data_IF_004660442453
#
_entry.id   IF_004660442453
#
_cell.length_a   1.000
_cell.length_b   1.000
_cell.length_c   1.000
_cell.angle_alpha   90.00
_cell.angle_beta   90.00
_cell.angle_gamma   90.00
#
_symmetry.space_group_name_H-M   'P 1'
#
loop_
_entity.id
_entity.type
_entity.pdbx_description
1 polymer ?
2 non-polymer ?
3 non-polymer ?
4 water ?
#
# COMPACT_ATOMS: atom_id res chain seq x y z
N UNK A 1 -0.14 8.02 0.11
CA UNK A 1 0.74 8.86 -0.75
C UNK A 1 -0.02 9.96 -1.50
N UNK A 2 -1.30 9.80 -1.78
CA UNK A 2 -2.21 10.69 -2.52
C UNK A 2 -3.67 10.37 -2.18
N UNK A 3 -4.68 11.05 -2.78
CA UNK A 3 -6.07 11.01 -2.31
C UNK A 3 -6.80 9.65 -2.42
N UNK A 4 -6.32 8.77 -3.29
CA UNK A 4 -6.84 7.38 -3.40
C UNK A 4 -6.48 6.59 -2.17
N UNK A 5 -5.22 6.69 -1.76
CA UNK A 5 -4.66 6.02 -0.56
C UNK A 5 -5.28 6.59 0.72
N UNK A 6 -5.56 7.89 0.71
CA UNK A 6 -6.30 8.58 1.79
C UNK A 6 -7.69 7.97 2.03
N UNK A 7 -8.49 7.80 0.98
CA UNK A 7 -9.83 7.19 1.12
C UNK A 7 -9.69 5.72 1.58
N UNK A 8 -8.77 4.97 0.96
CA UNK A 8 -8.52 3.55 1.33
C UNK A 8 -8.19 3.44 2.82
N UNK A 9 -7.25 4.26 3.30
CA UNK A 9 -6.83 4.22 4.71
C UNK A 9 -8.00 4.50 5.66
N UNK A 10 -8.82 5.47 5.29
CA UNK A 10 -9.99 5.85 6.14
C UNK A 10 -10.95 4.66 6.27
N UNK A 11 -11.15 3.91 5.21
CA UNK A 11 -11.96 2.65 5.25
C UNK A 11 -11.25 1.60 6.09
N UNK A 12 -9.97 1.37 5.87
CA UNK A 12 -9.26 0.30 6.59
C UNK A 12 -9.29 0.56 8.10
N UNK A 13 -9.07 1.82 8.49
CA UNK A 13 -8.81 2.13 9.93
C UNK A 13 -10.09 2.00 10.74
N UNK A 14 -11.28 2.04 10.15
CA UNK A 14 -12.52 1.98 10.93
C UNK A 14 -13.45 0.84 10.50
N UNK A 15 -13.32 0.31 9.28
CA UNK A 15 -14.35 -0.62 8.73
C UNK A 15 -13.74 -1.98 8.39
N UNK A 16 -12.61 -2.38 8.96
CA UNK A 16 -12.08 -3.75 8.71
C UNK A 16 -11.76 -4.44 10.02
N UNK A 17 -11.87 -5.76 9.97
CA UNK A 17 -11.43 -6.69 11.05
C UNK A 17 -10.63 -7.78 10.37
N UNK A 18 -9.89 -8.53 11.16
CA UNK A 18 -9.22 -9.76 10.69
C UNK A 18 -10.16 -10.92 11.01
N UNK A 19 -10.64 -11.61 9.97
CA UNK A 19 -11.52 -12.79 10.14
C UNK A 19 -10.71 -14.05 9.93
N UNK A 20 -10.90 -15.04 10.80
CA UNK A 20 -10.21 -16.34 10.70
C UNK A 20 -11.27 -17.45 10.68
N UNK A 21 -11.26 -18.25 9.61
CA UNK A 21 -12.09 -19.47 9.47
C UNK A 21 -11.09 -20.66 9.40
N UNK A 22 -11.60 -21.86 9.19
CA UNK A 22 -10.75 -23.07 9.03
C UNK A 22 -10.04 -23.05 7.69
N UNK A 23 -10.41 -22.13 6.79
CA UNK A 23 -9.77 -21.93 5.46
C UNK A 23 -8.72 -20.80 5.46
N UNK A 24 -8.45 -20.11 6.57
CA UNK A 24 -7.39 -19.11 6.72
C UNK A 24 -7.82 -17.80 7.36
N UNK A 25 -6.95 -16.82 7.24
CA UNK A 25 -7.14 -15.43 7.68
C UNK A 25 -7.52 -14.59 6.48
N UNK A 26 -8.55 -13.75 6.62
CA UNK A 26 -9.09 -12.87 5.56
C UNK A 26 -9.24 -11.44 6.10
N UNK A 27 -8.95 -10.47 5.25
CA UNK A 27 -9.45 -9.10 5.40
C UNK A 27 -11.00 -9.22 5.35
N UNK A 28 -11.68 -8.59 6.30
CA UNK A 28 -13.17 -8.58 6.34
C UNK A 28 -13.62 -7.13 6.47
N UNK A 29 -14.46 -6.71 5.53
CA UNK A 29 -15.07 -5.38 5.47
C UNK A 29 -16.38 -5.39 6.28
N UNK A 30 -16.42 -4.51 7.28
CA UNK A 30 -17.68 -4.22 7.99
C UNK A 30 -18.44 -3.11 7.27
N UNK A 31 -19.74 -3.29 7.05
CA UNK A 31 -20.50 -2.36 6.18
C UNK A 31 -21.42 -1.47 7.03
N UNK A 32 -22.11 -2.06 8.02
CA UNK A 32 -23.01 -1.28 8.92
C UNK A 32 -23.43 -2.22 10.05
N UNK A 33 -23.81 -1.64 11.19
CA UNK A 33 -24.32 -2.41 12.36
C UNK A 33 -23.33 -3.56 12.62
N UNK A 34 -23.75 -4.83 12.61
CA UNK A 34 -22.83 -5.97 12.89
C UNK A 34 -22.69 -6.79 11.59
N UNK A 35 -22.89 -6.17 10.45
CA UNK A 35 -22.95 -6.84 9.12
C UNK A 35 -21.63 -6.59 8.40
N UNK A 36 -20.97 -7.67 8.00
CA UNK A 36 -19.71 -7.64 7.26
C UNK A 36 -19.79 -8.52 6.01
N UNK A 37 -18.76 -8.47 5.19
CA UNK A 37 -18.65 -9.34 3.99
C UNK A 37 -17.30 -10.04 3.96
N UNK A 38 -17.29 -11.19 3.29
CA UNK A 38 -16.07 -12.02 3.16
C UNK A 38 -16.24 -12.85 1.90
N UNK A 39 -15.15 -13.26 1.20
CA UNK A 39 -15.34 -14.18 0.08
C UNK A 39 -16.03 -15.49 0.53
N UNK A 40 -16.92 -16.00 -0.35
CA UNK A 40 -17.66 -17.22 -0.02
C UNK A 40 -16.73 -18.42 0.18
N UNK A 41 -15.60 -18.46 -0.52
CA UNK A 41 -14.62 -19.56 -0.31
C UNK A 41 -13.96 -19.54 1.09
N UNK A 42 -14.18 -18.55 1.94
CA UNK A 42 -13.76 -18.60 3.36
C UNK A 42 -14.53 -19.66 4.13
N UNK A 43 -15.67 -20.14 3.62
CA UNK A 43 -16.52 -21.20 4.25
C UNK A 43 -16.89 -20.84 5.71
N UNK A 44 -17.55 -19.70 5.89
CA UNK A 44 -17.97 -19.24 7.23
C UNK A 44 -18.89 -20.31 7.82
N UNK A 45 -18.68 -20.65 9.09
CA UNK A 45 -19.53 -21.57 9.85
C UNK A 45 -20.30 -20.87 10.96
N UNK A 46 -20.61 -21.59 12.03
CA UNK A 46 -21.44 -21.10 13.14
C UNK A 46 -20.60 -20.21 14.08
N UNK A 47 -19.28 -20.39 14.04
CA UNK A 47 -18.28 -19.64 14.87
C UNK A 47 -17.16 -19.16 13.93
N UNK A 48 -16.72 -17.93 14.15
CA UNK A 48 -15.59 -17.33 13.39
C UNK A 48 -14.69 -16.59 14.41
N UNK A 49 -13.41 -16.40 14.13
CA UNK A 49 -12.55 -15.54 14.96
C UNK A 49 -12.49 -14.15 14.31
N UNK A 50 -12.71 -13.11 15.11
CA UNK A 50 -12.72 -11.69 14.68
C UNK A 50 -11.65 -11.00 15.55
N UNK A 51 -10.52 -10.63 14.94
CA UNK A 51 -9.37 -10.04 15.68
C UNK A 51 -8.98 -10.99 16.83
N UNK A 52 -8.98 -12.29 16.56
CA UNK A 52 -8.58 -13.41 17.47
C UNK A 52 -9.55 -13.65 18.62
N UNK A 53 -10.76 -13.15 18.56
CA UNK A 53 -11.83 -13.39 19.56
C UNK A 53 -12.89 -14.32 18.94
N UNK A 54 -13.22 -15.37 19.67
CA UNK A 54 -14.27 -16.32 19.28
C UNK A 54 -15.61 -15.61 19.21
N UNK A 55 -16.28 -15.66 18.06
CA UNK A 55 -17.51 -14.85 17.78
C UNK A 55 -18.56 -15.77 17.13
N UNK A 56 -19.76 -15.76 17.70
CA UNK A 56 -20.89 -16.47 17.10
C UNK A 56 -21.33 -15.77 15.83
N UNK A 57 -21.63 -16.56 14.82
CA UNK A 57 -22.24 -16.07 13.55
C UNK A 57 -23.76 -16.13 13.71
N UNK A 58 -24.42 -14.99 13.66
CA UNK A 58 -25.91 -14.90 13.81
C UNK A 58 -26.57 -15.25 12.50
N UNK A 59 -25.94 -14.97 11.36
CA UNK A 59 -26.48 -15.29 10.03
C UNK A 59 -25.33 -15.25 9.02
N UNK A 60 -25.36 -16.10 8.02
CA UNK A 60 -24.41 -16.03 6.91
C UNK A 60 -25.17 -16.36 5.61
N UNK A 61 -25.06 -15.53 4.59
CA UNK A 61 -25.75 -15.79 3.31
C UNK A 61 -24.78 -15.66 2.13
N UNK A 62 -24.54 -16.77 1.43
CA UNK A 62 -23.72 -16.80 0.21
C UNK A 62 -24.56 -16.25 -0.93
N UNK A 63 -24.26 -15.07 -1.44
CA UNK A 63 -25.11 -14.43 -2.46
C UNK A 63 -24.97 -15.11 -3.81
N UNK A 64 -26.08 -15.15 -4.55
CA UNK A 64 -26.15 -15.64 -5.93
C UNK A 64 -27.01 -14.68 -6.72
N UNK A 65 -26.78 -14.51 -8.00
CA UNK A 65 -27.67 -13.65 -8.81
C UNK A 65 -28.97 -14.41 -9.16
N UNK A 66 -29.87 -13.69 -9.83
CA UNK A 66 -31.25 -14.22 -10.02
C UNK A 66 -31.27 -15.33 -11.06
N UNK A 67 -30.18 -15.52 -11.82
CA UNK A 67 -29.89 -16.76 -12.61
C UNK A 67 -29.34 -17.89 -11.72
N UNK A 68 -29.20 -17.75 -10.40
CA UNK A 68 -28.67 -18.80 -9.50
C UNK A 68 -27.19 -19.00 -9.91
N UNK A 69 -26.46 -17.92 -10.22
CA UNK A 69 -24.99 -17.97 -10.44
C UNK A 69 -24.27 -17.40 -9.19
N UNK A 70 -23.20 -18.06 -8.76
CA UNK A 70 -22.33 -17.59 -7.67
C UNK A 70 -21.94 -16.11 -7.86
N UNK A 71 -21.99 -15.31 -6.78
CA UNK A 71 -21.38 -13.95 -6.74
C UNK A 71 -20.12 -13.90 -5.89
N UNK A 72 -19.79 -14.95 -5.16
CA UNK A 72 -18.54 -15.06 -4.33
C UNK A 72 -18.52 -14.11 -3.12
N UNK A 73 -19.67 -13.50 -2.79
CA UNK A 73 -19.82 -12.62 -1.59
C UNK A 73 -20.65 -13.40 -0.56
N UNK A 74 -20.16 -13.55 0.65
CA UNK A 74 -21.00 -13.97 1.80
C UNK A 74 -21.19 -12.74 2.72
N UNK A 75 -22.43 -12.50 3.09
CA UNK A 75 -22.83 -11.45 4.06
C UNK A 75 -22.98 -12.14 5.38
N UNK A 76 -22.25 -11.67 6.38
CA UNK A 76 -22.16 -12.29 7.73
C UNK A 76 -22.69 -11.29 8.75
N UNK A 77 -23.61 -11.72 9.61
CA UNK A 77 -24.00 -10.91 10.77
C UNK A 77 -23.28 -11.50 11.99
N UNK A 78 -22.49 -10.69 12.70
CA UNK A 78 -21.60 -11.14 13.78
C UNK A 78 -22.29 -10.86 15.13
N UNK A 79 -22.19 -11.80 16.08
CA UNK A 79 -22.60 -11.54 17.49
C UNK A 79 -21.51 -10.74 18.21
N UNK A 80 -21.31 -9.51 17.77
CA UNK A 80 -20.25 -8.62 18.27
C UNK A 80 -20.90 -7.55 19.16
N UNK A 81 -20.12 -7.01 20.11
CA UNK A 81 -20.63 -6.02 21.08
C UNK A 81 -20.48 -4.59 20.57
N UNK A 82 -20.15 -4.39 19.31
CA UNK A 82 -19.81 -3.07 18.77
C UNK A 82 -20.30 -3.01 17.33
N UNK A 83 -20.88 -1.90 16.89
CA UNK A 83 -21.29 -1.69 15.49
C UNK A 83 -20.16 -1.09 14.66
N UNK A 84 -20.20 -1.36 13.37
CA UNK A 84 -19.36 -0.67 12.36
C UNK A 84 -19.94 0.69 12.02
N UNK A 85 -19.05 1.62 11.72
CA UNK A 85 -19.46 2.86 11.03
C UNK A 85 -20.27 2.46 9.81
N UNK A 86 -21.41 3.09 9.57
CA UNK A 86 -22.22 2.82 8.38
C UNK A 86 -21.55 3.46 7.17
N UNK A 87 -21.06 2.62 6.24
CA UNK A 87 -20.44 3.07 4.96
C UNK A 87 -21.29 2.73 3.75
N UNK A 88 -22.55 2.41 3.91
CA UNK A 88 -23.40 2.01 2.74
C UNK A 88 -23.50 3.13 1.71
N UNK A 89 -23.39 4.39 2.11
CA UNK A 89 -23.45 5.52 1.14
C UNK A 89 -22.21 5.58 0.27
N UNK A 90 -21.16 4.80 0.50
CA UNK A 90 -20.00 4.75 -0.39
C UNK A 90 -20.07 3.58 -1.40
N UNK A 91 -21.17 2.80 -1.39
CA UNK A 91 -21.32 1.63 -2.28
C UNK A 91 -21.96 2.12 -3.58
N UNK A 92 -21.47 1.65 -4.74
CA UNK A 92 -22.10 1.94 -6.02
C UNK A 92 -23.49 1.32 -6.10
N UNK A 93 -24.35 1.97 -6.88
CA UNK A 93 -25.68 1.41 -7.11
C UNK A 93 -25.69 0.44 -8.31
N UNK A 94 -24.80 0.62 -9.29
CA UNK A 94 -24.84 -0.21 -10.53
C UNK A 94 -23.47 -0.79 -10.85
N UNK A 95 -23.47 -1.80 -11.72
CA UNK A 95 -22.24 -2.40 -12.28
C UNK A 95 -21.55 -1.31 -13.10
N UNK A 96 -20.24 -1.20 -13.02
CA UNK A 96 -19.49 -0.14 -13.71
C UNK A 96 -18.03 -0.53 -13.84
N UNK A 97 -17.32 0.21 -14.68
CA UNK A 97 -15.84 0.23 -14.77
C UNK A 97 -15.32 1.44 -13.98
N UNK A 98 -14.05 1.42 -13.58
CA UNK A 98 -13.49 2.47 -12.69
C UNK A 98 -12.08 2.83 -13.15
N UNK A 99 -11.66 4.05 -12.85
CA UNK A 99 -10.21 4.34 -12.94
C UNK A 99 -9.54 4.38 -11.55
N UNK A 100 -8.26 4.05 -11.56
CA UNK A 100 -7.33 4.43 -10.47
C UNK A 100 -7.88 3.89 -9.14
N UNK A 101 -7.92 2.58 -9.01
CA UNK A 101 -8.36 1.90 -7.76
C UNK A 101 -7.16 1.51 -6.89
N UNK A 102 -7.45 1.30 -5.61
CA UNK A 102 -6.51 0.78 -4.59
C UNK A 102 -7.11 -0.49 -4.02
N UNK A 103 -6.28 -1.51 -3.86
CA UNK A 103 -6.60 -2.74 -3.12
C UNK A 103 -5.89 -2.69 -1.78
N UNK A 104 -6.64 -2.79 -0.69
CA UNK A 104 -6.10 -2.67 0.68
C UNK A 104 -6.35 -3.96 1.47
N UNK A 105 -5.31 -4.43 2.18
CA UNK A 105 -5.30 -5.70 2.91
C UNK A 105 -4.78 -5.45 4.30
N UNK A 106 -5.39 -6.11 5.29
CA UNK A 106 -4.86 -6.06 6.65
C UNK A 106 -5.00 -7.45 7.30
N UNK A 107 -3.89 -8.22 7.36
CA UNK A 107 -3.87 -9.53 8.06
C UNK A 107 -2.61 -9.58 8.90
N UNK A 108 -2.42 -10.68 9.63
CA UNK A 108 -1.12 -10.99 10.32
C UNK A 108 0.06 -11.08 9.31
N UNK A 109 -0.12 -11.70 8.16
CA UNK A 109 0.88 -11.86 7.07
C UNK A 109 1.13 -10.51 6.35
N UNK A 110 0.10 -9.67 6.19
CA UNK A 110 0.15 -8.43 5.36
C UNK A 110 -0.54 -7.29 6.09
N UNK A 111 0.02 -6.73 7.17
CA UNK A 111 -0.57 -5.58 7.83
C UNK A 111 -0.32 -4.29 7.05
N UNK A 112 -1.34 -3.43 7.01
CA UNK A 112 -1.21 -2.07 6.47
C UNK A 112 -0.71 -2.12 5.02
N UNK A 113 -1.21 -3.04 4.22
CA UNK A 113 -0.84 -3.20 2.81
C UNK A 113 -1.81 -2.44 1.89
N UNK A 114 -1.29 -1.61 0.99
CA UNK A 114 -2.05 -0.84 0.00
C UNK A 114 -1.40 -1.01 -1.37
N UNK A 115 -2.17 -1.33 -2.38
CA UNK A 115 -1.67 -1.60 -3.77
C UNK A 115 -2.42 -0.74 -4.77
N UNK A 116 -1.79 0.19 -5.53
CA UNK A 116 -2.46 0.91 -6.60
C UNK A 116 -2.56 -0.07 -7.78
N UNK A 117 -3.76 -0.49 -8.08
CA UNK A 117 -3.99 -1.54 -9.12
C UNK A 117 -4.38 -0.90 -10.44
N UNK A 118 -4.67 0.40 -10.53
CA UNK A 118 -4.95 1.09 -11.78
C UNK A 118 -6.38 0.87 -12.23
N UNK A 119 -6.57 0.73 -13.54
CA UNK A 119 -7.91 0.66 -14.15
C UNK A 119 -8.60 -0.68 -13.78
N UNK A 120 -9.89 -0.55 -13.47
CA UNK A 120 -10.76 -1.71 -13.13
C UNK A 120 -11.84 -1.91 -14.22
N UNK A 121 -11.84 -3.09 -14.83
CA UNK A 121 -12.78 -3.48 -15.89
C UNK A 121 -13.99 -4.20 -15.26
N UNK A 122 -15.19 -3.86 -15.68
CA UNK A 122 -16.37 -4.73 -15.47
C UNK A 122 -16.19 -5.97 -16.35
N UNK A 123 -15.60 -7.01 -15.81
CA UNK A 123 -15.20 -8.23 -16.56
C UNK A 123 -16.42 -9.10 -16.79
N UNK A 124 -17.27 -9.21 -15.79
CA UNK A 124 -18.52 -9.98 -15.83
C UNK A 124 -18.31 -11.41 -15.42
N UNK A 125 -18.35 -12.32 -16.39
CA UNK A 125 -18.25 -13.78 -16.14
C UNK A 125 -16.80 -14.19 -15.94
N UNK A 126 -16.57 -15.03 -14.92
CA UNK A 126 -15.28 -15.67 -14.63
C UNK A 126 -15.57 -17.07 -14.13
N UNK A 127 -14.83 -18.02 -14.66
CA UNK A 127 -14.74 -19.37 -14.04
C UNK A 127 -13.68 -19.33 -12.95
N UNK A 128 -14.13 -19.10 -11.72
CA UNK A 128 -13.29 -18.84 -10.56
C UNK A 128 -13.06 -20.14 -9.80
N UNK A 129 -11.84 -20.72 -9.87
CA UNK A 129 -11.59 -22.00 -9.18
C UNK A 129 -12.52 -23.12 -9.63
N UNK A 130 -12.93 -23.10 -10.91
CA UNK A 130 -13.93 -24.05 -11.44
C UNK A 130 -15.40 -23.65 -11.21
N UNK A 131 -15.68 -22.53 -10.54
CA UNK A 131 -17.09 -22.14 -10.26
C UNK A 131 -17.48 -20.98 -11.16
N UNK A 132 -18.49 -21.11 -12.02
CA UNK A 132 -19.00 -19.98 -12.78
C UNK A 132 -19.42 -18.85 -11.80
N UNK A 133 -18.91 -17.66 -12.07
CA UNK A 133 -19.08 -16.49 -11.17
C UNK A 133 -19.49 -15.27 -12.00
N UNK A 134 -20.43 -14.44 -11.52
CA UNK A 134 -20.80 -13.19 -12.20
C UNK A 134 -20.35 -11.94 -11.41
N UNK A 135 -20.53 -10.79 -12.04
CA UNK A 135 -20.22 -9.44 -11.44
C UNK A 135 -18.76 -9.33 -10.99
N UNK A 136 -17.85 -9.84 -11.80
CA UNK A 136 -16.39 -9.78 -11.51
C UNK A 136 -15.77 -8.51 -12.11
N UNK A 137 -15.00 -7.84 -11.27
CA UNK A 137 -14.13 -6.71 -11.62
C UNK A 137 -12.72 -7.29 -11.83
N UNK A 138 -12.01 -6.75 -12.82
CA UNK A 138 -10.61 -7.21 -13.09
C UNK A 138 -9.65 -6.00 -13.12
N UNK A 139 -8.46 -6.25 -12.60
CA UNK A 139 -7.35 -5.26 -12.57
C UNK A 139 -6.09 -6.02 -12.93
N UNK A 140 -5.18 -5.29 -13.57
CA UNK A 140 -3.96 -5.89 -14.16
C UNK A 140 -2.89 -5.73 -13.11
N UNK A 141 -3.00 -6.45 -12.00
CA UNK A 141 -1.93 -6.55 -10.97
C UNK A 141 -1.80 -8.01 -10.58
N UNK A 142 -0.54 -8.50 -10.46
CA UNK A 142 -0.20 -9.85 -10.00
C UNK A 142 -0.37 -10.00 -8.48
N UNK A 143 -1.66 -10.05 -8.11
CA UNK A 143 -2.13 -10.33 -6.71
C UNK A 143 -1.77 -11.80 -6.32
N UNK A 144 -1.56 -12.00 -5.01
CA UNK A 144 -0.97 -13.21 -4.43
C UNK A 144 -1.88 -13.69 -3.31
N UNK A 145 -1.68 -14.95 -2.91
CA UNK A 145 -2.36 -15.56 -1.75
C UNK A 145 -2.08 -14.64 -0.55
N UNK A 146 -3.08 -14.52 0.31
CA UNK A 146 -3.11 -13.61 1.47
C UNK A 146 -3.94 -12.36 1.20
N UNK A 147 -4.35 -12.10 -0.06
CA UNK A 147 -5.05 -10.83 -0.42
C UNK A 147 -6.57 -11.01 -0.49
N UNK A 148 -7.10 -12.24 -0.36
CA UNK A 148 -8.58 -12.47 -0.47
C UNK A 148 -9.26 -11.71 0.65
N UNK A 149 -10.33 -11.02 0.27
CA UNK A 149 -11.13 -10.18 1.19
C UNK A 149 -10.64 -8.75 1.14
N UNK A 150 -9.50 -8.49 0.48
CA UNK A 150 -8.98 -7.13 0.41
C UNK A 150 -10.00 -6.20 -0.17
N UNK A 151 -9.98 -4.94 0.27
CA UNK A 151 -11.00 -3.96 -0.13
C UNK A 151 -10.53 -3.22 -1.37
N UNK A 152 -11.37 -3.14 -2.38
CA UNK A 152 -11.12 -2.33 -3.61
C UNK A 152 -11.90 -1.02 -3.52
N UNK A 153 -11.16 0.10 -3.58
CA UNK A 153 -11.76 1.45 -3.46
C UNK A 153 -11.30 2.33 -4.61
N UNK A 154 -12.12 3.29 -4.93
CA UNK A 154 -11.68 4.54 -5.59
C UNK A 154 -11.85 5.66 -4.55
N UNK A 155 -11.38 6.88 -4.86
CA UNK A 155 -11.85 8.09 -4.12
C UNK A 155 -13.39 8.07 -4.19
N UNK A 156 -13.97 8.03 -3.03
CA UNK A 156 -15.39 8.21 -2.84
C UNK A 156 -16.09 6.90 -2.80
N UNK A 157 -15.54 5.78 -3.36
CA UNK A 157 -16.36 4.54 -3.49
C UNK A 157 -15.64 3.27 -3.01
N UNK A 158 -16.41 2.42 -2.35
CA UNK A 158 -16.01 1.03 -1.98
C UNK A 158 -16.67 0.13 -3.01
N UNK A 159 -15.88 -0.48 -3.91
CA UNK A 159 -16.48 -1.08 -5.14
C UNK A 159 -16.42 -2.61 -5.15
N UNK A 160 -15.65 -3.25 -4.29
CA UNK A 160 -15.52 -4.72 -4.38
C UNK A 160 -14.61 -5.27 -3.30
N UNK A 161 -14.58 -6.60 -3.23
CA UNK A 161 -13.62 -7.35 -2.38
C UNK A 161 -12.89 -8.37 -3.28
N UNK A 162 -11.58 -8.44 -3.07
CA UNK A 162 -10.67 -9.32 -3.84
C UNK A 162 -11.03 -10.80 -3.59
N UNK A 163 -11.19 -11.60 -4.67
CA UNK A 163 -11.63 -13.03 -4.51
C UNK A 163 -10.66 -13.97 -5.26
N UNK A 164 -9.75 -13.47 -6.07
CA UNK A 164 -8.86 -14.37 -6.81
C UNK A 164 -7.91 -13.71 -7.78
N UNK A 165 -7.10 -14.54 -8.44
CA UNK A 165 -6.16 -14.04 -9.48
C UNK A 165 -5.65 -15.16 -10.36
N UNK A 166 -4.99 -14.84 -11.47
CA UNK A 166 -4.43 -15.86 -12.40
C UNK A 166 -2.90 -15.67 -12.54
N UNK A 167 -2.26 -14.94 -11.63
CA UNK A 167 -0.81 -14.68 -11.67
C UNK A 167 -0.47 -13.35 -12.32
N UNK A 168 -1.23 -12.89 -13.31
CA UNK A 168 -1.05 -11.56 -13.97
C UNK A 168 -2.20 -10.57 -13.68
N UNK A 169 -3.43 -11.08 -13.57
CA UNK A 169 -4.65 -10.28 -13.25
C UNK A 169 -5.20 -10.66 -11.86
N UNK A 170 -5.91 -9.69 -11.26
CA UNK A 170 -6.66 -9.92 -10.01
C UNK A 170 -8.12 -9.67 -10.24
N UNK A 171 -8.94 -10.32 -9.45
CA UNK A 171 -10.41 -10.32 -9.62
C UNK A 171 -11.08 -10.02 -8.27
N UNK A 172 -12.07 -9.13 -8.34
CA UNK A 172 -12.85 -8.75 -7.17
C UNK A 172 -14.34 -9.00 -7.46
N UNK A 173 -15.09 -9.38 -6.44
CA UNK A 173 -16.56 -9.42 -6.50
C UNK A 173 -17.12 -8.03 -6.25
N UNK A 174 -18.04 -7.58 -7.07
CA UNK A 174 -18.67 -6.25 -6.89
C UNK A 174 -19.39 -6.18 -5.55
N UNK A 175 -19.35 -5.00 -4.95
CA UNK A 175 -20.31 -4.65 -3.86
C UNK A 175 -21.30 -3.63 -4.46
N UNK A 176 -22.55 -3.88 -4.26
CA UNK A 176 -23.65 -3.03 -4.71
C UNK A 176 -24.47 -2.63 -3.49
N UNK A 177 -24.94 -1.40 -3.51
CA UNK A 177 -25.79 -0.85 -2.42
C UNK A 177 -26.99 -1.77 -2.12
N UNK A 178 -27.58 -2.35 -3.16
CA UNK A 178 -28.80 -3.19 -3.03
C UNK A 178 -28.57 -4.47 -2.23
N UNK A 179 -27.32 -4.89 -2.00
CA UNK A 179 -27.04 -6.09 -1.19
C UNK A 179 -27.31 -5.81 0.32
N UNK A 180 -27.36 -4.54 0.72
CA UNK A 180 -27.31 -4.13 2.16
C UNK A 180 -28.47 -3.23 2.58
N UNK A 181 -29.54 -3.20 1.79
CA UNK A 181 -30.83 -2.58 2.23
C UNK A 181 -31.44 -3.50 3.32
N UNK A 182 -32.25 -2.92 4.22
CA UNK A 182 -32.91 -3.61 5.38
C UNK A 182 -34.24 -2.90 5.73
N UNK B 2 6.41 -11.46 1.87
CA UNK B 2 7.13 -12.57 2.60
C UNK B 2 7.85 -12.09 3.88
N UNK B 3 9.14 -12.53 4.11
CA UNK B 3 10.09 -11.81 5.00
C UNK B 3 10.49 -10.41 4.48
N UNK B 4 10.17 -10.11 3.21
CA UNK B 4 10.13 -8.76 2.61
C UNK B 4 9.28 -7.76 3.42
N UNK B 5 8.08 -8.14 3.85
CA UNK B 5 7.24 -7.29 4.76
C UNK B 5 7.86 -7.13 6.14
N UNK B 6 8.38 -8.17 6.82
CA UNK B 6 9.18 -8.02 8.06
C UNK B 6 10.29 -6.97 7.90
N UNK B 7 11.10 -7.14 6.84
CA UNK B 7 12.27 -6.29 6.60
C UNK B 7 11.78 -4.84 6.45
N UNK B 8 10.78 -4.62 5.62
CA UNK B 8 10.27 -3.25 5.37
C UNK B 8 9.82 -2.64 6.70
N UNK B 9 9.10 -3.42 7.54
CA UNK B 9 8.64 -2.90 8.86
C UNK B 9 9.79 -2.60 9.80
N UNK B 10 10.84 -3.44 9.81
CA UNK B 10 12.04 -3.29 10.66
C UNK B 10 12.78 -1.99 10.31
N UNK B 11 12.86 -1.71 9.01
CA UNK B 11 13.51 -0.44 8.56
C UNK B 11 12.60 0.77 8.89
N UNK B 12 11.29 0.64 8.64
CA UNK B 12 10.29 1.69 8.98
C UNK B 12 10.43 2.06 10.46
N UNK B 13 10.38 1.06 11.34
CA UNK B 13 10.28 1.27 12.81
C UNK B 13 11.49 2.03 13.35
N UNK B 14 12.69 1.64 13.02
CA UNK B 14 13.89 2.24 13.62
C UNK B 14 14.54 3.35 12.74
N UNK B 15 14.36 3.31 11.42
CA UNK B 15 15.15 4.17 10.51
C UNK B 15 14.33 5.21 9.74
N UNK B 16 13.04 5.32 9.93
CA UNK B 16 12.20 6.25 9.13
C UNK B 16 11.61 7.31 10.07
N UNK B 17 11.79 8.59 9.73
CA UNK B 17 11.22 9.75 10.46
C UNK B 17 10.40 10.61 9.51
N UNK B 18 9.57 11.50 10.07
CA UNK B 18 8.77 12.45 9.26
C UNK B 18 9.58 13.76 9.17
N UNK B 19 9.97 14.15 7.98
CA UNK B 19 10.73 15.41 7.80
C UNK B 19 9.77 16.45 7.23
N UNK B 20 9.80 17.68 7.74
CA UNK B 20 8.94 18.74 7.17
C UNK B 20 9.84 19.94 6.79
N UNK B 21 9.82 20.26 5.50
CA UNK B 21 10.52 21.43 4.91
C UNK B 21 9.46 22.51 4.61
N UNK B 22 9.91 23.60 3.98
CA UNK B 22 8.99 24.63 3.42
C UNK B 22 7.94 23.97 2.51
N UNK B 23 8.25 22.85 1.85
CA UNK B 23 7.34 22.22 0.86
C UNK B 23 6.32 21.26 1.52
N UNK B 24 6.48 20.91 2.78
CA UNK B 24 5.58 19.98 3.46
C UNK B 24 6.32 18.73 3.94
N UNK B 25 5.60 17.62 4.06
CA UNK B 25 6.10 16.44 4.80
C UNK B 25 6.61 15.38 3.80
N UNK B 26 7.75 14.79 4.19
CA UNK B 26 8.46 13.78 3.39
C UNK B 26 8.85 12.64 4.32
N UNK B 27 8.70 11.41 3.80
CA UNK B 27 9.30 10.24 4.44
C UNK B 27 10.85 10.35 4.36
N UNK B 28 11.51 10.35 5.49
CA UNK B 28 12.99 10.53 5.52
C UNK B 28 13.61 9.22 6.07
N UNK B 29 14.67 8.74 5.40
CA UNK B 29 15.44 7.58 5.87
C UNK B 29 16.69 8.04 6.59
N UNK B 30 16.82 7.65 7.87
CA UNK B 30 18.08 7.79 8.60
C UNK B 30 18.99 6.61 8.31
N UNK B 31 20.25 6.89 8.02
CA UNK B 31 21.18 5.87 7.50
C UNK B 31 22.19 5.44 8.58
N UNK B 32 22.77 6.39 9.28
CA UNK B 32 23.75 6.13 10.37
C UNK B 32 24.01 7.44 11.12
N UNK B 33 24.52 7.38 12.35
CA UNK B 33 24.87 8.62 13.06
C UNK B 33 23.72 9.62 12.95
N UNK B 34 24.01 10.86 12.51
CA UNK B 34 22.91 11.87 12.32
C UNK B 34 22.70 12.16 10.83
N UNK B 35 23.02 11.17 10.01
CA UNK B 35 22.98 11.29 8.52
C UNK B 35 21.71 10.66 8.01
N UNK B 36 20.94 11.41 7.22
CA UNK B 36 19.67 10.96 6.62
C UNK B 36 19.60 11.37 5.15
N UNK B 37 18.65 10.82 4.44
CA UNK B 37 18.41 11.15 3.01
C UNK B 37 16.97 11.55 2.78
N UNK B 38 16.80 12.41 1.79
CA UNK B 38 15.47 12.96 1.42
C UNK B 38 15.58 13.30 -0.07
N UNK B 39 14.47 13.29 -0.85
CA UNK B 39 14.55 13.76 -2.23
C UNK B 39 15.01 15.22 -2.32
N UNK B 40 15.81 15.51 -3.35
CA UNK B 40 16.32 16.90 -3.55
C UNK B 40 15.15 17.88 -3.72
N UNK B 41 14.03 17.45 -4.31
CA UNK B 41 12.90 18.35 -4.54
C UNK B 41 12.26 18.79 -3.23
N UNK B 42 12.64 18.25 -2.06
CA UNK B 42 12.08 18.67 -0.75
C UNK B 42 12.57 20.07 -0.37
N UNK B 43 13.65 20.52 -0.98
CA UNK B 43 14.18 21.91 -0.79
C UNK B 43 14.55 22.14 0.69
N UNK B 44 15.44 21.29 1.18
CA UNK B 44 15.94 21.38 2.55
C UNK B 44 16.64 22.73 2.74
N UNK B 45 16.33 23.37 3.85
CA UNK B 45 16.94 24.65 4.23
C UNK B 45 17.88 24.51 5.40
N UNK B 46 17.96 25.57 6.20
CA UNK B 46 18.87 25.67 7.35
C UNK B 46 18.24 24.93 8.54
N UNK B 47 16.92 24.90 8.56
CA UNK B 47 16.12 24.31 9.67
C UNK B 47 15.13 23.33 9.02
N UNK B 48 14.94 22.21 9.67
CA UNK B 48 13.93 21.19 9.29
C UNK B 48 13.17 20.74 10.55
N UNK B 49 11.94 20.27 10.36
CA UNK B 49 11.20 19.57 11.45
C UNK B 49 11.36 18.06 11.30
N UNK B 50 11.78 17.40 12.37
CA UNK B 50 11.97 15.91 12.42
C UNK B 50 10.97 15.40 13.48
N UNK B 51 9.90 14.73 13.06
CA UNK B 51 8.82 14.27 13.98
C UNK B 51 8.32 15.48 14.80
N UNK B 52 8.17 16.62 14.13
CA UNK B 52 7.54 17.87 14.64
C UNK B 52 8.50 18.62 15.57
N UNK B 53 9.79 18.24 15.66
CA UNK B 53 10.84 18.96 16.42
C UNK B 53 11.70 19.84 15.49
N UNK B 54 11.73 21.14 15.71
CA UNK B 54 12.64 22.09 14.99
C UNK B 54 14.09 21.65 15.16
N UNK B 55 14.81 21.39 14.03
CA UNK B 55 16.16 20.72 14.00
C UNK B 55 17.07 21.49 13.02
N UNK B 56 18.19 21.96 13.52
CA UNK B 56 19.19 22.61 12.65
C UNK B 56 19.69 21.55 11.67
N UNK B 57 19.76 21.91 10.39
CA UNK B 57 20.48 21.08 9.37
C UNK B 57 21.93 21.57 9.30
N UNK B 58 22.87 20.77 9.75
CA UNK B 58 24.28 21.19 9.78
C UNK B 58 24.88 21.20 8.38
N UNK B 59 24.44 20.26 7.53
CA UNK B 59 25.01 20.06 6.18
C UNK B 59 23.91 19.47 5.31
N UNK B 60 23.83 19.94 4.07
CA UNK B 60 22.96 19.36 3.01
C UNK B 60 23.78 19.26 1.73
N UNK B 61 23.80 18.07 1.14
CA UNK B 61 24.48 17.81 -0.15
C UNK B 61 23.46 17.29 -1.16
N UNK B 62 23.23 18.05 -2.23
CA UNK B 62 22.40 17.62 -3.38
C UNK B 62 23.28 16.74 -4.26
N UNK B 63 23.15 15.43 -4.16
CA UNK B 63 24.11 14.51 -4.78
C UNK B 63 24.07 14.57 -6.32
N UNK B 64 25.28 14.53 -6.89
CA UNK B 64 25.51 14.39 -8.36
C UNK B 64 26.58 13.32 -8.57
N UNK B 65 26.55 12.65 -9.70
CA UNK B 65 27.57 11.62 -9.99
C UNK B 65 28.80 12.24 -10.66
N UNK B 66 29.72 11.38 -11.05
CA UNK B 66 31.01 11.87 -11.64
C UNK B 66 30.88 12.36 -13.07
N UNK B 67 29.75 12.13 -13.73
CA UNK B 67 29.40 12.82 -14.97
C UNK B 67 28.80 14.21 -14.68
N UNK B 68 28.74 14.62 -13.40
CA UNK B 68 28.12 15.90 -12.97
C UNK B 68 26.64 15.91 -13.35
N UNK B 69 25.97 14.79 -13.11
CA UNK B 69 24.54 14.65 -13.35
C UNK B 69 23.80 14.50 -12.02
N UNK B 70 22.66 15.14 -11.91
CA UNK B 70 21.75 15.02 -10.75
C UNK B 70 21.44 13.56 -10.46
N UNK B 71 21.38 13.25 -9.15
CA UNK B 71 20.88 11.91 -8.63
C UNK B 71 19.56 12.07 -7.85
N UNK B 72 19.14 13.29 -7.55
CA UNK B 72 17.86 13.61 -6.89
C UNK B 72 17.83 13.15 -5.42
N UNK B 73 18.97 12.84 -4.83
CA UNK B 73 19.10 12.49 -3.38
C UNK B 73 19.82 13.65 -2.73
N UNK B 74 19.31 14.11 -1.60
CA UNK B 74 20.03 15.06 -0.74
C UNK B 74 20.41 14.33 0.55
N UNK B 75 21.70 14.34 0.87
CA UNK B 75 22.20 13.81 2.16
C UNK B 75 22.20 14.96 3.16
N UNK B 76 21.59 14.76 4.31
CA UNK B 76 21.59 15.79 5.39
C UNK B 76 22.30 15.27 6.65
N UNK B 77 22.96 16.18 7.36
CA UNK B 77 23.56 15.95 8.71
C UNK B 77 22.75 16.79 9.69
N UNK B 78 22.06 16.13 10.63
CA UNK B 78 21.08 16.78 11.54
C UNK B 78 21.72 17.11 12.90
N UNK B 79 21.39 18.27 13.47
CA UNK B 79 21.79 18.64 14.87
C UNK B 79 20.77 18.03 15.86
N UNK B 80 20.91 16.75 16.20
CA UNK B 80 20.00 16.02 17.13
C UNK B 80 20.77 14.97 17.93
N UNK B 81 20.33 14.72 19.17
CA UNK B 81 21.07 13.80 20.09
C UNK B 81 20.93 12.37 19.60
N UNK B 82 19.74 11.98 19.18
CA UNK B 82 19.44 10.61 18.71
C UNK B 82 20.40 10.27 17.55
N UNK B 83 21.01 9.11 17.61
CA UNK B 83 21.75 8.55 16.46
C UNK B 83 20.84 7.51 15.79
N UNK B 84 20.91 7.39 14.47
CA UNK B 84 20.16 6.37 13.73
C UNK B 84 20.89 5.02 13.83
N UNK B 85 20.12 3.94 13.88
CA UNK B 85 20.64 2.55 13.75
C UNK B 85 21.36 2.44 12.41
N UNK B 86 22.62 2.03 12.40
CA UNK B 86 23.44 1.94 11.16
C UNK B 86 22.85 0.86 10.25
N UNK B 87 22.50 1.20 8.99
CA UNK B 87 21.93 0.28 7.98
C UNK B 87 22.76 0.31 6.72
N UNK B 88 23.98 0.85 6.80
CA UNK B 88 24.88 0.94 5.58
C UNK B 88 25.15 -0.43 4.98
N UNK B 89 25.19 -1.49 5.82
CA UNK B 89 25.42 -2.87 5.33
C UNK B 89 24.26 -3.41 4.53
N UNK B 90 23.07 -2.75 4.52
CA UNK B 90 21.93 -3.17 3.67
C UNK B 90 21.83 -2.41 2.33
N UNK B 91 22.79 -1.53 2.07
CA UNK B 91 22.80 -0.72 0.81
C UNK B 91 23.53 -1.51 -0.26
N UNK B 92 22.96 -1.61 -1.45
CA UNK B 92 23.62 -2.23 -2.60
C UNK B 92 24.92 -1.51 -2.98
N UNK B 93 25.90 -2.35 -3.35
CA UNK B 93 27.23 -1.86 -3.80
C UNK B 93 27.12 -1.36 -5.24
N UNK B 94 26.22 -1.95 -6.03
CA UNK B 94 26.13 -1.74 -7.50
C UNK B 94 24.70 -1.44 -7.94
N UNK B 95 24.55 -0.83 -9.11
CA UNK B 95 23.26 -0.66 -9.81
C UNK B 95 22.70 -2.05 -10.14
N UNK B 96 21.39 -2.26 -9.99
CA UNK B 96 20.80 -3.61 -10.21
C UNK B 96 19.29 -3.53 -10.46
N UNK B 97 18.70 -4.60 -10.99
CA UNK B 97 17.24 -4.85 -11.04
C UNK B 97 16.86 -5.68 -9.80
N UNK B 98 15.57 -5.65 -9.41
CA UNK B 98 15.08 -6.35 -8.21
C UNK B 98 13.68 -6.92 -8.45
N UNK B 99 13.33 -7.97 -7.70
CA UNK B 99 11.92 -8.43 -7.60
C UNK B 99 11.31 -8.18 -6.22
N UNK B 100 9.99 -8.06 -6.19
CA UNK B 100 9.23 -8.21 -4.94
C UNK B 100 9.64 -7.09 -3.98
N UNK B 101 9.67 -5.85 -4.48
CA UNK B 101 10.02 -4.68 -3.64
C UNK B 101 8.75 -4.13 -2.94
N UNK B 102 9.00 -3.44 -1.83
CA UNK B 102 8.00 -2.75 -1.00
C UNK B 102 8.44 -1.29 -0.88
N UNK B 103 7.49 -0.39 -1.08
CA UNK B 103 7.62 1.05 -0.86
C UNK B 103 6.91 1.37 0.45
N UNK B 104 7.63 1.95 1.41
CA UNK B 104 7.12 2.22 2.78
C UNK B 104 7.06 3.73 3.03
N UNK B 105 5.81 4.21 3.20
CA UNK B 105 5.44 5.64 3.36
C UNK B 105 5.21 5.95 4.83
N UNK B 106 5.71 7.07 5.32
CA UNK B 106 5.48 7.45 6.71
C UNK B 106 5.40 8.98 6.81
N UNK B 107 4.18 9.50 6.97
CA UNK B 107 3.95 10.94 7.21
C UNK B 107 2.85 11.08 8.26
N UNK B 108 2.52 12.32 8.60
CA UNK B 108 1.39 12.56 9.56
C UNK B 108 0.09 12.05 8.94
N UNK B 109 -0.06 12.23 7.64
CA UNK B 109 -1.28 11.85 6.89
C UNK B 109 -1.31 10.33 6.64
N UNK B 110 -0.15 9.70 6.40
CA UNK B 110 0.01 8.29 5.96
C UNK B 110 1.01 7.63 6.91
N UNK B 111 0.60 7.31 8.14
CA UNK B 111 1.52 6.72 9.09
C UNK B 111 1.71 5.24 8.75
N UNK B 112 2.91 4.72 8.84
CA UNK B 112 3.00 3.23 8.64
C UNK B 112 2.18 2.64 7.46
N UNK B 113 2.36 3.07 6.20
CA UNK B 113 1.69 2.52 4.97
C UNK B 113 2.69 1.72 4.07
N UNK B 114 2.40 0.48 3.68
CA UNK B 114 3.31 -0.42 2.91
C UNK B 114 2.66 -0.71 1.55
N UNK B 115 3.40 -0.41 0.47
CA UNK B 115 2.92 -0.53 -0.91
C UNK B 115 3.79 -1.51 -1.67
N UNK B 116 3.39 -2.77 -1.83
CA UNK B 116 4.10 -3.76 -2.62
C UNK B 116 4.11 -3.22 -4.05
N UNK B 117 5.27 -3.01 -4.62
CA UNK B 117 5.34 -2.45 -6.00
C UNK B 117 5.79 -3.54 -6.96
N UNK B 118 6.44 -4.60 -6.44
CA UNK B 118 6.76 -5.78 -7.25
C UNK B 118 8.08 -5.59 -7.94
N UNK B 119 8.06 -5.77 -9.23
CA UNK B 119 9.30 -5.79 -10.03
C UNK B 119 9.83 -4.35 -10.21
N UNK B 120 11.13 -4.24 -9.96
CA UNK B 120 11.87 -2.95 -10.05
C UNK B 120 12.97 -3.05 -11.12
N UNK B 121 12.95 -2.15 -12.10
CA UNK B 121 13.95 -2.12 -13.19
C UNK B 121 15.01 -1.04 -12.90
N UNK B 122 16.26 -1.32 -13.22
CA UNK B 122 17.32 -0.31 -13.44
C UNK B 122 16.96 0.47 -14.71
N UNK B 123 16.26 1.58 -14.58
CA UNK B 123 15.69 2.36 -15.70
C UNK B 123 16.81 3.26 -16.24
N UNK B 124 17.61 3.84 -15.33
CA UNK B 124 18.77 4.67 -15.59
C UNK B 124 18.41 6.13 -15.76
N UNK B 125 18.44 6.63 -17.01
CA UNK B 125 18.28 8.07 -17.30
C UNK B 125 16.81 8.46 -17.28
N UNK B 126 16.48 9.58 -16.62
CA UNK B 126 15.13 10.18 -16.63
C UNK B 126 15.29 11.71 -16.65
N UNK B 127 14.51 12.34 -17.51
CA UNK B 127 14.34 13.80 -17.41
C UNK B 127 13.26 14.04 -16.39
N UNK B 128 13.67 14.37 -15.18
CA UNK B 128 12.74 14.53 -14.05
C UNK B 128 12.45 16.02 -13.77
N UNK B 129 11.25 16.47 -14.15
CA UNK B 129 10.87 17.88 -14.01
C UNK B 129 11.78 18.80 -14.79
N UNK B 130 12.30 18.32 -15.91
CA UNK B 130 13.21 19.10 -16.79
C UNK B 130 14.69 18.95 -16.42
N UNK B 131 15.02 18.21 -15.34
CA UNK B 131 16.43 17.97 -14.93
C UNK B 131 16.87 16.57 -15.31
N UNK B 132 17.92 16.45 -16.15
CA UNK B 132 18.52 15.15 -16.45
C UNK B 132 19.02 14.47 -15.16
N UNK B 133 18.58 13.22 -14.95
CA UNK B 133 18.78 12.46 -13.71
C UNK B 133 19.29 11.06 -14.04
N UNK B 134 20.25 10.58 -13.25
CA UNK B 134 20.79 9.22 -13.39
C UNK B 134 20.30 8.30 -12.25
N UNK B 135 20.56 7.00 -12.46
CA UNK B 135 20.39 5.90 -11.46
C UNK B 135 18.94 5.84 -10.97
N UNK B 136 18.00 5.97 -11.88
CA UNK B 136 16.57 5.82 -11.54
C UNK B 136 16.18 4.34 -11.61
N UNK B 137 15.49 3.89 -10.56
CA UNK B 137 14.71 2.64 -10.51
C UNK B 137 13.26 2.90 -10.90
N UNK B 138 12.63 1.96 -11.62
CA UNK B 138 11.24 2.16 -12.06
C UNK B 138 10.40 0.93 -11.64
N UNK B 139 9.18 1.20 -11.24
CA UNK B 139 8.16 0.17 -10.92
C UNK B 139 6.82 0.68 -11.44
N UNK B 140 5.89 -0.25 -11.68
CA UNK B 140 4.52 0.14 -12.03
C UNK B 140 3.93 0.91 -10.84
N UNK B 141 3.17 1.96 -11.11
CA UNK B 141 2.58 2.84 -10.08
C UNK B 141 1.47 3.63 -10.73
N UNK B 142 0.33 2.96 -11.07
CA UNK B 142 -0.75 3.57 -11.85
C UNK B 142 -1.72 4.45 -11.05
N UNK B 143 -1.19 5.56 -10.55
CA UNK B 143 -1.80 6.44 -9.53
C UNK B 143 -1.01 7.76 -9.64
N UNK B 144 -1.68 8.86 -9.35
CA UNK B 144 -1.01 10.18 -9.16
C UNK B 144 -0.79 10.27 -7.64
N UNK B 145 0.46 10.05 -7.26
CA UNK B 145 0.98 10.19 -5.88
C UNK B 145 1.47 11.62 -5.67
N UNK B 146 1.36 12.13 -4.45
CA UNK B 146 2.00 13.40 -4.03
C UNK B 146 3.51 13.24 -3.85
N UNK B 147 4.11 14.24 -3.21
CA UNK B 147 5.58 14.42 -3.16
C UNK B 147 6.23 13.61 -2.02
N UNK B 148 5.49 13.09 -1.06
CA UNK B 148 6.03 12.72 0.25
C UNK B 148 7.05 11.57 0.09
N UNK B 149 6.89 10.74 -0.93
CA UNK B 149 7.86 9.65 -1.19
C UNK B 149 7.85 8.55 -0.12
N UNK B 150 8.97 7.82 -0.01
CA UNK B 150 9.00 6.60 0.77
C UNK B 150 10.22 5.78 0.45
N UNK B 151 10.45 4.77 1.27
CA UNK B 151 11.68 3.96 1.20
C UNK B 151 11.38 2.69 0.45
N UNK B 152 12.23 2.32 -0.51
CA UNK B 152 12.06 1.08 -1.29
C UNK B 152 13.05 0.00 -0.78
N UNK B 153 12.48 -1.14 -0.42
CA UNK B 153 13.24 -2.29 0.15
C UNK B 153 12.92 -3.54 -0.62
N UNK B 154 13.86 -4.47 -0.54
CA UNK B 154 13.60 -5.91 -0.91
C UNK B 154 14.01 -6.71 0.31
N UNK B 155 13.85 -8.02 0.28
CA UNK B 155 14.38 -8.82 1.40
C UNK B 155 15.88 -8.53 1.49
N UNK B 156 16.33 -8.02 2.60
CA UNK B 156 17.73 -7.82 2.90
C UNK B 156 18.39 -6.59 2.36
N UNK B 157 17.71 -5.75 1.57
CA UNK B 157 18.37 -4.56 0.99
C UNK B 157 17.47 -3.32 1.07
N UNK B 158 18.12 -2.20 1.31
CA UNK B 158 17.48 -0.86 1.19
C UNK B 158 17.94 -0.24 -0.14
N UNK B 159 17.10 -0.20 -1.14
CA UNK B 159 17.56 0.00 -2.54
C UNK B 159 17.32 1.42 -3.03
N UNK B 160 16.43 2.21 -2.45
CA UNK B 160 16.14 3.52 -3.05
C UNK B 160 15.11 4.29 -2.23
N UNK B 161 14.91 5.54 -2.65
CA UNK B 161 13.85 6.40 -2.10
C UNK B 161 13.04 6.95 -3.28
N UNK B 162 11.71 6.95 -3.13
CA UNK B 162 10.77 7.38 -4.20
C UNK B 162 10.93 8.88 -4.48
N UNK B 163 11.12 9.23 -5.76
CA UNK B 163 11.36 10.66 -6.14
C UNK B 163 10.35 11.20 -7.12
N UNK B 164 9.52 10.37 -7.76
CA UNK B 164 8.55 10.89 -8.72
C UNK B 164 7.75 9.83 -9.44
N UNK B 165 7.00 10.24 -10.45
CA UNK B 165 6.15 9.30 -11.19
C UNK B 165 5.38 9.99 -12.32
N UNK B 166 4.89 9.22 -13.30
CA UNK B 166 4.26 9.80 -14.54
C UNK B 166 2.79 9.36 -14.64
N UNK B 167 2.17 8.90 -13.54
CA UNK B 167 0.78 8.36 -13.46
C UNK B 167 0.63 6.90 -13.86
N UNK B 168 1.62 6.32 -14.54
CA UNK B 168 1.69 4.90 -14.90
C UNK B 168 2.86 4.23 -14.16
N UNK B 169 4.01 4.94 -14.08
CA UNK B 169 5.23 4.40 -13.48
C UNK B 169 5.62 5.28 -12.30
N UNK B 170 6.29 4.66 -11.33
CA UNK B 170 6.93 5.28 -10.18
C UNK B 170 8.45 5.17 -10.33
N UNK B 171 9.13 6.18 -9.80
CA UNK B 171 10.61 6.34 -9.94
C UNK B 171 11.24 6.57 -8.57
N UNK B 172 12.30 5.83 -8.31
CA UNK B 172 13.11 5.94 -7.10
C UNK B 172 14.54 6.25 -7.48
N UNK B 173 15.21 7.04 -6.69
CA UNK B 173 16.66 7.23 -6.76
C UNK B 173 17.36 6.09 -6.03
N UNK B 174 18.36 5.48 -6.68
CA UNK B 174 19.15 4.40 -6.05
C UNK B 174 19.87 4.90 -4.82
N UNK B 175 19.96 4.06 -3.77
CA UNK B 175 20.92 4.26 -2.69
C UNK B 175 22.05 3.24 -2.90
N UNK B 176 23.27 3.73 -2.85
CA UNK B 176 24.48 2.90 -3.04
C UNK B 176 25.34 3.08 -1.81
N UNK B 177 26.08 2.00 -1.50
CA UNK B 177 26.92 1.96 -0.30
C UNK B 177 27.96 3.08 -0.36
N UNK B 178 28.47 3.33 -1.54
CA UNK B 178 29.56 4.33 -1.71
C UNK B 178 29.11 5.76 -1.42
N UNK B 179 27.82 6.05 -1.29
CA UNK B 179 27.41 7.45 -1.01
C UNK B 179 27.71 7.86 0.44
N UNK B 180 27.95 6.85 1.30
CA UNK B 180 28.01 7.01 2.78
C UNK B 180 29.35 6.48 3.37
N UNK B 181 30.25 5.97 2.55
CA UNK B 181 31.67 5.76 2.96
C UNK B 181 32.39 7.11 3.14
X LIG C 1 -14.07 11.54 4.97
X LIG C 1 -14.18 13.99 4.92
X LIG C 1 -14.54 10.29 5.11
X LIG C 1 -13.61 9.14 4.73
X LIG C 1 -13.76 7.96 5.62
X LIG C 1 -14.29 6.86 4.74
X LIG C 1 -12.73 14.17 4.95
X LIG C 1 -12.31 14.87 6.17
X LIG C 1 -15.66 10.07 5.53
X LIG C 1 -12.05 12.88 4.83
X LIG C 1 -12.93 11.87 4.12
X LIG C 1 -14.58 12.72 5.67
X LIG C 1 -13.84 7.28 3.38
X LIG C 1 -13.88 8.72 3.39
X LIG D 1 27.81 11.11 3.92
X LIG D 1 28.10 12.36 4.78
X LIG D 1 28.25 9.73 4.92
X LIG D 1 29.12 11.01 2.71
#
# INVERSE_FOLDING_TARGET
>A
MGPGFDFAQAIMKKNTVIARTEKGEFTMLGVYDRVAVIPTHASVGEIIYINDVETRVLDACALRDLTDTNLEITIVKLDRNQKFRDIRHFLPRCEDDYNDAVLSVHTSKFPNMYIPVGQVTNYGFLNLGGTPTHRILMYNFPTRAGQCGGVVTTTGKVIGIHVGGNGAQGFAAMLLHSYFTD
>B
MGPGFDFAQAIMKKNTVIARTEKGEFTMLGVYDRVAVIPTHASVGEIIYINDVETRVLDACALRDLTDTNLEITIVKLDRNQKFRDIRHFLPRCEDDYNDAVLSVHTSKFPNMYIPVGQVTNYGFLNLGGTPTHRILMYNFPTRAGQCGGVVTTTGKVIGIHVGGNGAQGFAAMLLHSYFTD
>C hetero
1 SYX N1 C4 C5 C6 C7 C8 N C O C1 C2 C3 C9 O1
>D hetero
1 DMS S O C1 C2
#
